data_IF_203616703354
#
_entry.id   IF_203616703354
#
_cell.length_a   1.000
_cell.length_b   1.000
_cell.length_c   1.000
_cell.angle_alpha   90.00
_cell.angle_beta   90.00
_cell.angle_gamma   90.00
#
_symmetry.space_group_name_H-M   'P 1'
#
loop_
_entity.id
_entity.type
_entity.pdbx_description
1 polymer ?
#
# COMPACT_ATOMS: atom_id res chain seq x y z
N UNK A 1 0.27 0.10 -16.39
CA UNK A 1 1.01 -0.84 -16.48
C UNK A 1 -0.08 -2.20 -14.98
N UNK A 2 -0.21 -2.98 -14.66
CA UNK A 2 -0.71 -3.51 -13.25
C UNK A 2 -0.36 -4.93 -13.30
N UNK A 3 0.34 -5.21 -12.33
CA UNK A 3 0.89 -6.14 -11.53
C UNK A 3 -0.07 -6.84 -9.83
N UNK A 4 -0.72 -7.78 -11.08
CA UNK A 4 -1.52 -8.44 -9.15
C UNK A 4 -0.07 -9.20 -8.41
N UNK A 5 -0.02 -8.78 -7.44
CA UNK A 5 0.37 -8.86 -5.69
C UNK A 5 -0.10 -10.45 -5.25
N UNK A 6 -1.10 -11.10 -5.45
CA UNK A 6 -1.74 -11.71 -4.31
C UNK A 6 -1.88 -13.20 -5.12
N UNK A 7 -1.41 -14.31 -4.54
CA UNK A 7 -2.69 -15.69 -4.03
C UNK A 7 -2.75 -15.58 -2.69
N UNK A 8 -3.15 -15.64 -1.35
CA UNK A 8 -3.43 -15.78 0.04
C UNK A 8 -4.34 -14.98 0.54
N UNK A 9 -4.36 -15.16 2.02
CA UNK A 9 -4.85 -14.44 3.01
C UNK A 9 -3.79 -13.04 3.87
N UNK A 10 -3.77 -11.77 3.75
CA UNK A 10 -2.79 -11.43 3.95
C UNK A 10 -3.30 -9.64 4.39
N UNK A 11 -2.71 -9.45 5.29
CA UNK A 11 -3.35 -8.58 6.15
C UNK A 11 -2.36 -7.30 5.99
N UNK A 12 -2.58 -6.15 5.66
CA UNK A 12 -2.05 -4.17 6.42
C UNK A 12 -1.78 -3.67 7.81
N UNK A 13 -1.00 -3.88 8.17
CA UNK A 13 -1.26 -2.80 9.71
C UNK A 13 -1.06 -1.15 9.25
N UNK A 14 -1.81 -0.81 9.80
CA UNK A 14 -2.06 0.55 9.72
C UNK A 14 -2.01 1.14 11.03
N UNK A 15 -1.12 2.60 10.84
CA UNK A 15 -0.73 3.43 12.14
C UNK A 15 -1.66 4.83 12.01
N UNK A 16 -2.33 4.99 12.46
CA UNK A 16 -2.93 6.83 12.58
C UNK A 16 -2.13 7.99 13.39
N UNK A 17 -2.47 9.34 13.24
CA UNK A 17 -2.33 10.10 14.30
C UNK A 17 -2.16 10.02 15.91
N UNK A 18 -3.64 9.40 15.69
CA UNK A 18 -4.01 9.26 17.17
C UNK A 18 -3.01 8.40 18.20
N UNK A 19 -2.45 7.95 17.39
CA UNK A 19 -1.56 6.26 18.21
C UNK A 19 -1.87 5.26 18.21
N UNK A 20 -3.47 5.45 17.33
CA UNK A 20 -4.11 3.67 17.46
C UNK A 20 -3.43 3.22 16.08
N UNK A 21 -3.42 1.77 15.90
CA UNK A 21 -3.08 0.81 15.20
C UNK A 21 -4.32 -0.41 14.76
N UNK A 22 -4.65 -0.32 13.37
CA UNK A 22 -5.07 -1.32 12.87
C UNK A 22 -4.75 -2.03 11.93
N UNK A 23 -5.61 -3.60 11.63
CA UNK A 23 -4.64 -3.97 10.67
C UNK A 23 -6.29 -4.50 9.77
N UNK A 24 -6.11 -3.96 8.52
CA UNK A 24 -6.83 -4.83 6.87
C UNK A 24 -6.84 -5.80 6.59
N UNK A 25 -7.63 -6.22 6.55
CA UNK A 25 -7.43 -7.82 4.99
C UNK A 25 -8.31 -7.02 4.04
N UNK A 26 -7.41 -6.48 2.74
CA UNK A 26 -7.69 -6.29 1.61
C UNK A 26 -8.14 -7.95 0.81
N UNK A 27 -8.74 -7.73 -0.32
CA UNK A 27 -9.23 -8.69 -1.40
C UNK A 27 -8.20 -8.73 -2.01
N UNK A 28 -7.72 -7.84 -2.48
CA UNK A 28 -6.69 -7.72 -3.65
C UNK A 28 -5.28 -6.78 -3.26
N UNK A 29 -4.59 -7.33 -3.78
CA UNK A 29 -3.21 -5.78 -3.50
C UNK A 29 -2.71 -6.34 -5.23
N UNK A 30 -2.25 -5.07 -5.83
CA UNK A 30 -1.94 -4.85 -6.97
C UNK A 30 -0.88 -3.84 -6.78
N UNK A 31 0.27 -3.89 -7.90
CA UNK A 31 1.33 -2.80 -8.18
C UNK A 31 0.89 -1.96 -9.72
N UNK A 32 0.87 -1.05 -9.71
CA UNK A 32 0.42 -0.24 -11.23
C UNK A 32 1.75 0.58 -11.28
N UNK A 33 2.29 1.24 -12.21
CA UNK A 33 3.11 2.32 -12.62
C UNK A 33 2.03 3.15 -13.02
N UNK A 34 2.20 4.30 -12.69
CA UNK A 34 0.90 5.60 -12.84
C UNK A 34 2.09 6.70 -13.06
N UNK A 35 1.57 7.61 -14.05
CA UNK A 35 2.58 9.06 -13.51
C UNK A 35 3.83 8.62 -13.29
N UNK A 36 4.85 7.94 -13.91
CA UNK A 36 5.63 7.78 -13.19
C UNK A 36 5.97 7.32 -11.58
N UNK A 37 4.74 7.08 -11.28
CA UNK A 37 4.92 6.77 -9.71
C UNK A 37 4.32 5.09 -9.65
N UNK A 38 5.36 5.01 -8.79
CA UNK A 38 4.77 3.04 -8.42
C UNK A 38 3.75 3.54 -7.74
N UNK A 39 2.04 3.21 -7.71
CA UNK A 39 1.30 2.67 -6.52
C UNK A 39 1.16 1.55 -6.51
N UNK A 40 0.45 0.97 -5.15
CA UNK A 40 0.72 0.15 -4.03
C UNK A 40 -1.16 0.41 -4.08
N UNK A 41 -1.79 -0.57 -5.03
CA UNK A 41 -3.37 -0.58 -4.78
C UNK A 41 -3.67 -1.67 -3.54
N UNK A 42 -4.28 -1.55 -2.78
CA UNK A 42 -5.50 -1.98 -1.71
C UNK A 42 -6.74 -1.99 -1.98
N UNK A 43 -7.35 -2.96 -2.37
CA UNK A 43 -8.81 -3.06 -2.85
C UNK A 43 -9.22 -3.47 -1.50
N UNK A 44 -10.12 -3.20 -0.70
CA UNK A 44 -11.65 -3.70 0.82
C UNK A 44 -12.66 -4.55 -0.49
N UNK A 45 -13.20 -5.30 0.46
CA UNK A 45 -14.29 -5.68 0.22
C UNK A 45 -15.46 -5.27 0.58
N UNK A 46 -15.85 -4.77 1.88
CA UNK A 46 -17.63 -3.74 2.04
C UNK A 46 -18.10 -4.68 1.84
N UNK A 47 -18.45 -6.37 2.51
CA UNK A 47 -19.55 -6.75 2.83
C UNK A 47 -19.62 -6.66 4.00
N UNK A 48 -18.66 -6.94 4.58
CA UNK A 48 -18.06 -7.31 6.27
C UNK A 48 -18.56 -5.88 6.95
N UNK A 49 -19.31 -5.61 8.16
CA UNK A 49 -19.29 -4.52 9.14
C UNK A 49 -17.86 -3.95 9.47
N UNK A 50 -17.26 -4.58 10.05
CA UNK A 50 -15.29 -4.45 10.20
C UNK A 50 -15.26 -3.50 8.94
N UNK A 51 -14.97 -4.31 8.13
CA UNK A 51 -14.34 -3.41 6.67
C UNK A 51 -15.36 -1.63 6.11
N UNK A 52 -16.81 -1.70 6.65
CA UNK A 52 -17.22 -0.46 6.99
C UNK A 52 -16.82 0.43 8.27
N UNK A 53 -16.38 -0.29 9.14
CA UNK A 53 -15.44 0.40 10.21
C UNK A 53 -13.95 0.94 9.75
N UNK A 54 -13.46 -0.22 9.32
CA UNK A 54 -12.01 0.28 8.34
C UNK A 54 -11.93 1.67 7.53
N UNK A 55 -12.67 1.18 6.41
CA UNK A 55 -13.02 2.23 5.73
C UNK A 55 -13.44 4.09 6.51
N UNK A 56 -14.31 3.90 7.54
CA UNK A 56 -14.82 4.94 8.09
C UNK A 56 -13.28 5.73 8.61
N UNK A 57 -12.58 5.14 9.61
CA UNK A 57 -11.42 5.45 10.20
C UNK A 57 -10.16 5.95 9.09
N UNK A 58 -10.53 5.37 7.95
CA UNK A 58 -9.10 5.83 6.85
C UNK A 58 -9.59 6.67 6.17
N UNK A 59 -10.97 7.37 6.41
CA UNK A 59 -11.34 8.49 5.92
C UNK A 59 -11.50 9.87 7.47
N UNK A 60 -11.36 9.31 8.50
CA UNK A 60 -11.96 10.15 9.28
C UNK A 60 -10.03 10.56 10.35
N UNK A 61 -9.29 9.65 9.76
CA UNK A 61 -7.91 9.75 10.79
C UNK A 61 -7.20 9.59 9.73
N UNK A 62 -5.42 10.30 10.19
CA UNK A 62 -4.40 10.49 9.20
C UNK A 62 -4.01 9.55 9.65
N UNK A 63 -3.50 9.14 8.04
CA UNK A 63 -2.87 7.80 8.02
C UNK A 63 -0.86 8.34 7.95
N UNK A 64 -0.58 7.58 9.37
CA UNK A 64 0.98 8.14 9.62
C UNK A 64 2.30 7.46 9.02
N UNK A 65 1.81 5.60 9.06
CA UNK A 65 2.56 4.32 8.97
C UNK A 65 1.71 3.21 8.38
N UNK A 66 2.45 2.69 7.42
CA UNK A 66 1.83 1.68 6.24
C UNK A 66 2.67 0.21 6.66
N UNK A 67 2.72 -0.55 7.06
CA UNK A 67 3.22 -2.36 7.31
C UNK A 67 2.75 -3.03 6.82
N UNK A 68 3.93 -3.76 5.80
CA UNK A 68 3.72 -4.98 5.06
C UNK A 68 4.89 -6.22 5.17
N UNK A 69 3.74 -7.24 6.29
CA UNK A 69 4.62 -8.37 6.54
C UNK A 69 4.63 -9.15 5.82
N UNK A 70 3.86 -9.40 4.57
CA UNK A 70 3.44 -10.77 4.03
C UNK A 70 4.81 -11.49 2.50
N UNK A 71 5.30 -11.94 2.98
CA UNK A 71 6.56 -12.18 1.75
C UNK A 71 6.30 -12.60 0.50
N UNK A 72 5.21 -12.89 0.35
CA UNK A 72 4.82 -13.67 -1.03
C UNK A 72 4.47 -12.00 -1.85
N UNK A 73 3.50 -10.83 -1.09
CA UNK A 73 3.16 -9.17 -1.53
C UNK A 73 4.69 -9.11 -1.86
N UNK A 74 5.01 -8.87 -0.84
CA UNK A 74 6.50 -8.43 -1.03
C UNK A 74 7.50 -8.36 -2.01
N UNK A 75 7.46 -10.28 -1.96
CA UNK A 75 8.50 -10.65 -3.05
C UNK A 75 7.69 -10.20 -4.72
N UNK A 76 6.86 -10.28 -4.68
CA UNK A 76 6.36 -10.02 -6.34
C UNK A 76 6.27 -8.51 -6.29
N UNK A 77 6.29 -7.58 -5.18
CA UNK A 77 6.58 -6.26 -5.67
C UNK A 77 7.49 -5.84 -6.04
N UNK A 78 8.83 -6.70 -5.37
CA UNK A 78 10.31 -6.66 -5.65
C UNK A 78 10.52 -7.25 -6.81
N UNK A 79 9.94 -8.05 -7.00
CA UNK A 79 9.66 -8.24 -9.02
C UNK A 79 9.40 -7.68 -9.85
N UNK A 80 8.16 -6.90 -9.32
CA UNK A 80 7.48 -5.56 -10.12
C UNK A 80 8.75 -4.54 -10.30
N UNK A 81 9.28 -3.80 -9.62
CA UNK A 81 10.12 -3.38 -9.75
C UNK A 81 11.54 -3.43 -10.25
N UNK A 82 11.62 -4.29 -10.31
CA UNK A 82 12.80 -5.01 -11.07
C UNK A 82 12.90 -4.50 -12.67
N UNK A 83 11.75 -4.83 -13.26
CA UNK A 83 11.44 -4.84 -14.58
C UNK A 83 11.84 -3.45 -15.28
N UNK A 84 12.73 -3.67 -16.01
CA UNK A 84 13.62 -2.83 -16.33
C UNK A 84 12.78 -1.23 -17.13
N UNK A 85 11.43 -1.97 -16.99
CA UNK A 85 10.27 -0.28 -17.77
C UNK A 85 10.25 0.46 -16.26
N UNK A 86 10.04 -0.05 -15.45
CA UNK A 86 10.09 0.36 -14.31
C UNK A 86 10.86 1.66 -13.30
N UNK A 87 10.14 3.00 -13.60
CA UNK A 87 11.67 3.78 -13.25
C UNK A 87 10.70 4.54 -12.17
N UNK A 88 10.34 3.85 -10.96
CA UNK A 88 9.83 4.58 -9.94
C UNK A 88 10.53 6.00 -9.44
N UNK A 89 10.00 7.14 -9.80
CA UNK A 89 10.66 8.26 -8.48
C UNK A 89 9.85 8.06 -7.51
N UNK A 90 8.88 7.96 -7.52
CA UNK A 90 8.01 8.13 -6.14
C UNK A 90 7.14 6.94 -5.61
N UNK A 91 7.05 6.11 -4.68
CA UNK A 91 5.61 5.57 -3.88
C UNK A 91 4.40 6.52 -4.15
N UNK A 92 3.22 5.71 -4.02
CA UNK A 92 1.73 6.01 -4.14
C UNK A 92 1.48 4.75 -3.14
N UNK A 93 0.61 4.84 -2.22
CA UNK A 93 -0.19 3.98 -1.57
C UNK A 93 -1.60 4.11 -1.68
N UNK A 94 -2.32 3.37 -2.58
CA UNK A 94 -4.28 3.93 -2.85
C UNK A 94 -5.01 2.29 -2.58
N UNK A 95 -5.67 3.51 -1.70
CA UNK A 95 -6.88 2.20 -0.66
C UNK A 95 -7.91 2.64 -1.49
N UNK A 96 -8.36 1.39 -2.44
CA UNK A 96 -9.58 1.51 -3.50
C UNK A 96 -10.77 0.61 -2.20
N UNK A 97 -12.04 1.69 -2.49
CA UNK A 97 -13.17 1.51 -1.54
C UNK A 97 -14.08 1.53 -2.66
N UNK A 98 -15.14 0.83 -3.20
CA UNK A 98 -16.75 1.40 -3.73
C UNK A 98 -16.43 2.34 -4.64
N UNK A 99 -15.53 2.00 -5.66
CA UNK A 99 -15.05 2.83 -6.62
C UNK A 99 -14.42 4.32 -6.00
N UNK A 100 -14.01 4.42 -4.95
CA UNK A 100 -13.52 5.84 -4.22
C UNK A 100 -11.85 5.17 -3.90
N UNK A 101 -10.74 6.16 -3.85
CA UNK A 101 -9.84 5.93 -3.60
C UNK A 101 -9.14 6.62 -2.68
N UNK A 102 -8.15 6.41 -1.66
CA UNK A 102 -7.73 7.29 -0.81
C UNK A 102 -6.35 7.34 -1.29
N UNK A 103 -5.73 8.19 -1.96
CA UNK A 103 -4.43 8.08 -2.19
C UNK A 103 -3.61 8.88 -1.30
N UNK A 104 -2.16 8.15 -0.89
CA UNK A 104 -1.45 8.50 0.03
C UNK A 104 0.29 8.71 -0.79
N UNK A 105 0.70 9.81 -0.69
CA UNK A 105 2.01 9.40 -0.92
C UNK A 105 3.18 8.91 0.06
N UNK A 106 3.87 8.04 0.21
CA UNK A 106 4.45 7.45 0.81
C UNK A 106 6.11 7.33 0.84
N UNK A 107 6.67 8.09 1.54
CA UNK A 107 8.37 7.66 2.11
C UNK A 107 9.03 6.24 2.32
N UNK A 108 9.15 5.35 1.82
CA UNK A 108 10.23 4.20 2.31
C UNK A 108 10.56 4.56 3.42
N UNK A 109 10.53 4.24 4.54
CA UNK A 109 10.80 5.07 6.26
C UNK A 109 12.78 4.21 5.92
N UNK A 110 13.61 4.81 5.81
CA UNK A 110 15.01 4.98 6.35
C UNK A 110 15.39 3.20 6.81
N UNK A 111 15.70 2.18 6.23
CA UNK A 111 16.63 1.65 6.94
C UNK A 111 17.95 2.04 5.24
N UNK A 112 18.20 3.09 4.99
CA UNK A 112 19.39 3.62 4.38
C UNK A 112 19.60 3.20 2.79
N UNK A 113 18.32 3.60 1.99
CA UNK A 113 18.50 3.16 0.80
C UNK A 113 17.46 4.57 -0.34
N UNK A 114 18.32 4.98 -1.27
CA UNK A 114 18.20 6.13 -2.30
C UNK A 114 17.42 5.37 -3.52
N UNK A 115 16.36 5.86 -3.98
CA UNK A 115 15.82 5.50 -5.00
C UNK A 115 16.44 4.51 -5.77
N UNK A 116 16.26 3.03 -6.88
CA UNK A 116 15.27 2.49 -5.83
C UNK A 116 15.66 1.02 -4.91
N UNK A 117 15.31 1.41 -3.62
CA UNK A 117 16.40 0.68 -2.37
C UNK A 117 16.08 0.11 -1.20
N UNK A 118 15.92 -0.92 -1.89
CA UNK A 118 15.31 -2.29 -0.93
C UNK A 118 14.16 -1.75 -0.18
N UNK A 119 13.20 -2.04 -0.41
CA UNK A 119 11.45 -1.98 -0.03
C UNK A 119 11.32 -3.00 0.76
N UNK A 120 12.53 -4.19 0.68
CA UNK A 120 12.29 -5.24 1.64
C UNK A 120 13.08 -5.52 2.86
N UNK A 121 12.47 -4.71 4.06
CA UNK A 121 13.79 -4.70 5.20
C UNK A 121 13.69 -6.42 5.63
N UNK A 122 14.74 -7.02 6.27
CA UNK A 122 14.62 -8.66 7.12
C UNK A 122 15.01 -8.41 8.51
N UNK A 123 14.10 -8.97 9.02
CA UNK A 123 14.36 -8.81 10.48
C UNK A 123 14.48 -10.92 10.91
N UNK A 124 14.82 -11.77 11.12
CA UNK A 124 15.63 -13.02 10.86
C UNK A 124 15.03 -13.22 9.63
N UNK A 125 14.03 -14.12 9.14
CA UNK A 125 13.07 -14.69 8.12
C UNK A 125 12.01 -13.98 7.71
N UNK A 126 11.78 -12.88 8.52
CA UNK A 126 10.25 -12.44 8.28
C UNK A 126 11.23 -10.98 7.28
N UNK A 127 10.16 -10.92 6.03
CA UNK A 127 10.36 -9.87 5.07
C UNK A 127 9.98 -8.76 5.27
N UNK A 128 9.39 -7.42 5.48
CA UNK A 128 8.34 -6.39 5.70
C UNK A 128 8.90 -4.93 4.98
N UNK A 129 8.00 -4.59 4.43
CA UNK A 129 8.36 -3.20 4.02
C UNK A 129 7.15 -2.01 5.27
N UNK A 130 7.66 -1.13 5.27
CA UNK A 130 7.36 -0.25 5.91
C UNK A 130 7.61 1.33 5.30
N UNK A 131 6.38 1.69 5.22
CA UNK A 131 6.10 3.19 4.25
C UNK A 131 5.36 4.25 5.49
N UNK A 132 6.44 5.45 5.88
CA UNK A 132 5.77 6.37 6.27
C UNK A 132 5.39 7.22 4.95
N UNK A 133 4.07 7.75 5.41
CA UNK A 133 2.75 8.80 5.00
C UNK A 133 3.49 10.50 5.08
N UNK A 134 3.91 10.73 3.90
CA UNK A 134 4.47 11.99 3.37
C UNK A 134 3.10 12.87 3.71
N UNK A 135 2.26 12.64 2.93
CA UNK A 135 0.89 13.85 2.88
C UNK A 135 -0.32 12.34 2.67
N UNK A 136 -1.87 13.36 2.28
CA UNK A 136 -2.85 12.01 2.13
C UNK A 136 -3.45 13.41 1.34
N UNK A 137 -3.59 13.02 -0.29
CA UNK A 137 -3.67 13.45 -1.18
C UNK A 137 -5.54 13.52 -1.83
N UNK A 138 -6.22 13.30 -0.78
CA UNK A 138 -7.55 13.30 -0.45
C UNK A 138 -8.48 11.90 -1.45
N UNK A 139 -9.90 12.25 -1.10
CA UNK A 139 -10.89 11.45 -2.21
C UNK A 139 -10.61 11.36 -3.48
N UNK A 140 -10.09 10.80 -4.41
CA UNK A 140 -10.00 10.59 -5.78
C UNK A 140 -11.16 9.37 -5.99
N UNK A 141 -12.27 9.80 -7.28
CA UNK A 141 -12.28 8.73 -7.66
C UNK A 141 -11.70 7.69 -8.18
N UNK A 142 -12.04 6.38 -7.07
CA UNK A 142 -11.13 5.10 -8.82
C UNK A 142 -11.45 5.59 -9.89
N UNK A 143 -10.15 5.52 -10.17
CA UNK A 143 -10.36 5.16 -11.81
C UNK A 143 -10.43 3.81 -12.62
N UNK A 144 -12.15 3.62 -12.08
CA UNK A 144 -12.60 2.38 -12.58
C UNK A 144 -12.75 2.77 -14.23
N UNK A 145 -12.04 1.29 -14.53
CA UNK A 145 -12.10 0.79 -16.03
C UNK A 145 -10.98 1.44 -16.28
N UNK A 146 -9.06 1.10 -16.54
CA UNK A 146 -8.91 0.29 -17.85
C UNK A 146 -8.76 -1.12 -17.41
#
# INVERSE_FOLDING_TARGET
>A
MHQDLRKGQSSVYLQYESGSGDTIGPEQFKAALERGSVAILFHLKLFDDNQRIDERRLRSETLTQVHLSENNIIENLAQFLKQPYVKAQEMLLQVVSRSKSLDYTVSVGAAGLKPPPRLVQRFGSKKYIQAEVASQLGLTRALGRI
#
